data_IF_358552101135
#
_entry.id   IF_358552101135
#
_cell.length_a   1.000
_cell.length_b   1.000
_cell.length_c   1.000
_cell.angle_alpha   90.00
_cell.angle_beta   90.00
_cell.angle_gamma   90.00
#
_symmetry.space_group_name_H-M   'P 1'
#
loop_
_entity.id
_entity.type
_entity.pdbx_description
1 polymer ?
#
# COMPACT_ATOMS: atom_id res chain seq x y z
N UNK A 1 16.01 10.88 -5.70
CA UNK A 1 15.12 9.92 -5.85
C UNK A 1 13.86 10.36 -5.12
N UNK A 2 13.14 9.68 -5.75
CA UNK A 2 11.43 9.85 -5.28
C UNK A 2 10.65 8.50 -5.51
N UNK A 3 9.20 7.86 -4.94
CA UNK A 3 8.75 6.79 -4.59
C UNK A 3 7.22 7.18 -5.23
N UNK A 4 6.66 6.94 -6.22
CA UNK A 4 5.42 6.88 -7.11
C UNK A 4 4.36 5.51 -6.78
N UNK A 5 3.66 5.40 -5.91
CA UNK A 5 2.65 4.51 -5.84
C UNK A 5 1.78 4.69 -7.36
N UNK A 6 1.40 3.92 -8.05
CA UNK A 6 0.26 3.72 -8.84
C UNK A 6 -0.41 2.53 -8.93
N UNK A 7 -1.61 2.77 -8.11
CA UNK A 7 -2.42 1.66 -7.52
C UNK A 7 -3.91 1.26 -8.48
N UNK A 8 -4.60 0.61 -8.57
CA UNK A 8 -6.05 -0.12 -8.68
C UNK A 8 -7.23 -0.76 -7.82
N UNK A 9 -7.79 -0.30 -7.40
CA UNK A 9 -9.01 -1.36 -6.85
C UNK A 9 -9.39 -2.30 -8.16
N UNK A 10 -8.99 -3.50 -6.87
CA UNK A 10 -9.40 -4.78 -7.59
C UNK A 10 -11.33 -5.13 -7.08
N UNK A 11 -12.20 -5.25 -8.07
CA UNK A 11 -13.46 -5.37 -8.12
C UNK A 11 -14.15 -4.51 -7.81
N UNK A 12 -13.68 -2.93 -7.72
CA UNK A 12 -14.32 -1.80 -7.48
C UNK A 12 -15.86 -1.34 -8.14
N UNK A 13 -16.04 -2.27 -9.22
CA UNK A 13 -17.21 -2.21 -9.83
C UNK A 13 -18.26 -2.93 -9.01
N UNK A 14 -17.82 -4.07 -7.98
CA UNK A 14 -18.92 -4.56 -7.35
C UNK A 14 -19.46 -3.97 -6.07
N UNK A 15 -18.62 -3.27 -5.59
CA UNK A 15 -18.80 -2.31 -4.35
C UNK A 15 -19.24 -1.26 -4.90
N UNK A 16 -20.53 -0.54 -3.75
CA UNK A 16 -20.69 0.95 -3.83
C UNK A 16 -19.43 1.69 -3.54
N UNK A 17 -18.50 2.53 -4.37
CA UNK A 17 -17.62 3.90 -4.31
C UNK A 17 -17.60 4.44 -3.37
N UNK A 18 -19.01 4.98 -2.78
CA UNK A 18 -19.12 5.67 -1.76
C UNK A 18 -18.88 5.01 -0.24
N UNK A 19 -19.12 4.07 0.10
CA UNK A 19 -17.98 3.23 0.90
C UNK A 19 -16.34 3.00 0.81
N UNK A 20 -15.87 3.31 0.05
CA UNK A 20 -14.47 2.85 0.37
C UNK A 20 -13.49 4.40 -0.41
N UNK A 21 -14.39 4.98 -1.49
CA UNK A 21 -13.59 5.94 -2.09
C UNK A 21 -13.25 7.60 -1.14
N UNK A 22 -14.18 7.47 0.05
CA UNK A 22 -13.62 8.54 0.54
C UNK A 22 -12.88 8.40 2.04
N UNK A 23 -12.99 7.06 2.61
CA UNK A 23 -11.62 6.54 2.99
C UNK A 23 -10.74 6.14 2.58
N UNK A 24 -10.32 6.31 1.32
CA UNK A 24 -9.19 6.12 0.53
C UNK A 24 -8.65 7.53 0.18
N UNK A 25 -9.65 8.33 -0.68
CA UNK A 25 -8.61 10.07 -0.17
C UNK A 25 -8.51 10.47 0.88
N UNK A 26 -9.13 9.97 2.42
CA UNK A 26 -9.16 10.34 3.29
C UNK A 26 -7.62 10.33 3.94
N UNK A 27 -6.86 8.72 3.40
CA UNK A 27 -5.88 8.28 3.96
C UNK A 27 -4.77 9.10 2.81
N UNK A 28 -4.94 8.99 1.67
CA UNK A 28 -4.24 9.57 0.68
C UNK A 28 -3.91 11.05 1.67
N UNK A 29 -4.96 11.74 1.57
CA UNK A 29 -5.00 13.00 2.09
C UNK A 29 -4.51 13.63 3.67
N UNK A 30 -4.44 12.73 4.57
CA UNK A 30 -3.34 12.90 5.70
C UNK A 30 -1.99 12.80 5.20
N UNK A 31 -1.44 12.26 4.19
CA UNK A 31 -0.57 12.41 3.76
C UNK A 31 0.32 13.61 3.05
N UNK A 32 -0.42 13.98 2.39
CA UNK A 32 -0.66 15.64 1.77
C UNK A 32 -1.50 16.01 1.37
N UNK A 33 -2.24 17.22 1.50
CA UNK A 33 -3.68 18.26 1.03
C UNK A 33 -3.35 18.45 -0.42
N UNK A 34 -2.06 18.42 -1.30
CA UNK A 34 -2.28 18.82 -2.30
C UNK A 34 -2.38 17.89 -3.81
N UNK A 35 -2.76 18.20 -4.76
CA UNK A 35 -3.08 17.27 -5.78
C UNK A 35 -1.66 17.01 -6.56
N UNK A 36 -0.79 17.92 -6.20
CA UNK A 36 0.97 17.29 -6.58
C UNK A 36 1.50 16.47 -6.21
N UNK A 37 0.82 15.81 -4.93
CA UNK A 37 1.44 14.37 -4.38
C UNK A 37 0.43 13.57 -4.73
N UNK A 38 -0.88 13.05 -5.15
CA UNK A 38 -1.49 12.48 -4.62
C UNK A 38 -2.76 12.63 -5.43
N UNK A 39 -3.63 11.77 -6.97
CA UNK A 39 -4.42 11.70 -6.82
C UNK A 39 -5.32 10.18 -7.11
N UNK A 40 -6.50 10.40 -7.40
CA UNK A 40 -7.45 9.43 -7.78
C UNK A 40 -8.38 9.69 -9.25
N UNK A 41 -8.13 8.81 -10.14
CA UNK A 41 -8.53 9.10 -11.81
C UNK A 41 -8.48 7.81 -12.05
N UNK A 42 -9.83 8.04 -13.33
CA UNK A 42 -10.70 6.50 -13.63
C UNK A 42 -11.66 5.77 -12.87
N UNK A 43 -11.69 7.19 -11.75
CA UNK A 43 -12.90 5.84 -10.59
C UNK A 43 -12.29 5.38 -9.98
N UNK A 44 -11.34 4.27 -10.11
CA UNK A 44 -10.96 3.57 -9.51
C UNK A 44 -9.15 3.41 -9.37
N UNK A 45 -8.60 3.86 -10.03
CA UNK A 45 -6.85 4.43 -10.24
C UNK A 45 -6.76 5.45 -9.30
N UNK A 46 -5.21 5.56 -8.80
CA UNK A 46 -4.49 6.53 -8.15
C UNK A 46 -3.04 6.32 -7.97
N UNK A 47 -2.65 7.44 -8.11
CA UNK A 47 -1.20 7.94 -7.75
C UNK A 47 -0.81 8.62 -6.75
N UNK A 48 0.47 8.25 -5.85
CA UNK A 48 0.86 8.74 -4.13
C UNK A 48 2.26 9.20 -4.66
N UNK A 49 2.80 9.78 -4.79
CA UNK A 49 4.23 10.33 -4.35
C UNK A 49 4.64 10.40 -3.15
N UNK A 50 5.66 9.64 -2.45
CA UNK A 50 6.09 9.73 -1.10
C UNK A 50 8.01 9.49 -1.18
N UNK A 51 8.34 9.97 0.08
CA UNK A 51 9.76 9.22 0.43
C UNK A 51 10.32 7.81 -0.22
N UNK A 52 11.10 7.20 -0.69
CA UNK A 52 11.75 6.23 -0.70
C UNK A 52 11.40 5.15 0.56
N UNK A 53 11.63 5.66 1.67
CA UNK A 53 11.47 4.97 2.54
C UNK A 53 10.50 4.90 3.40
N UNK A 54 9.72 5.22 2.64
CA UNK A 54 8.02 5.24 3.50
C UNK A 54 6.85 4.13 2.33
N UNK A 55 7.97 4.59 1.19
CA UNK A 55 6.53 3.59 0.56
C UNK A 55 6.01 2.41 0.73
N UNK A 56 7.31 2.01 1.14
CA UNK A 56 6.27 0.12 1.48
C UNK A 56 5.35 -0.01 2.71
N UNK A 57 5.76 0.68 3.89
CA UNK A 57 4.61 1.40 4.87
C UNK A 57 3.19 1.79 4.17
N UNK A 58 3.36 2.72 3.49
CA UNK A 58 2.08 2.99 2.99
C UNK A 58 1.39 2.72 2.08
N UNK A 59 2.12 1.76 1.23
CA UNK A 59 1.52 0.15 0.48
C UNK A 59 0.64 -0.03 1.23
N UNK A 60 1.53 -1.02 2.77
CA UNK A 60 0.64 -1.68 3.59
C UNK A 60 -0.69 -0.52 4.13
N UNK A 61 -0.66 0.41 4.50
CA UNK A 61 -1.53 0.96 4.97
C UNK A 61 -3.14 1.13 3.93
N UNK A 62 -2.55 1.33 2.20
CA UNK A 62 -3.18 1.18 1.62
C UNK A 62 -4.28 0.08 1.49
N UNK A 63 -3.18 -0.84 1.04
CA UNK A 63 -3.94 -2.46 1.48
C UNK A 63 -4.63 -2.49 2.45
N UNK A 64 -4.55 -2.72 3.21
CA UNK A 64 -4.72 -2.87 4.80
C UNK A 64 -6.27 -2.32 4.89
N UNK A 65 -6.35 -1.06 4.56
CA UNK A 65 -7.52 -0.02 4.54
C UNK A 65 -8.56 -1.02 3.48
N UNK A 66 -7.87 -0.90 2.00
CA UNK A 66 -8.82 -1.33 1.17
C UNK A 66 -9.38 -2.84 1.23
N UNK A 67 -8.50 -3.71 2.26
CA UNK A 67 -9.21 -5.09 2.24
C UNK A 67 -10.20 -4.78 3.40
N UNK A 68 -10.17 -4.12 4.30
CA UNK A 68 -11.43 -3.69 5.12
C UNK A 68 -13.10 -4.07 4.48
N UNK A 69 -13.13 -3.65 3.06
CA UNK A 69 -14.51 -3.68 2.40
C UNK A 69 -14.41 -5.43 1.80
N UNK A 70 -15.44 -6.05 1.90
CA UNK A 70 -15.68 -7.38 1.46
C UNK A 70 -15.35 -7.29 -0.19
N UNK A 71 -14.86 -8.14 -0.75
CA UNK A 71 -14.01 -8.39 -1.68
C UNK A 71 -13.81 -7.55 -2.57
N UNK A 72 -13.11 -6.45 -1.94
CA UNK A 72 -12.24 -5.50 -2.58
C UNK A 72 -10.75 -5.94 -2.20
N UNK A 73 -9.73 -5.84 -3.08
CA UNK A 73 -8.36 -5.58 -2.81
C UNK A 73 -7.50 -4.92 -4.03
N UNK A 74 -6.34 -4.55 -3.81
CA UNK A 74 -5.58 -3.50 -4.65
C UNK A 74 -4.29 -4.03 -5.10
N UNK A 75 -4.35 -3.56 -6.21
CA UNK A 75 -2.85 -4.04 -7.05
C UNK A 75 -2.13 -2.03 -6.73
N UNK A 76 -0.90 -2.83 -6.22
CA UNK A 76 0.23 -1.66 -6.21
C UNK A 76 1.21 -1.39 -6.70
N UNK A 77 2.05 -0.93 -7.67
CA UNK A 77 2.93 -0.79 -8.59
C UNK A 77 3.39 0.28 -7.46
N UNK A 78 4.90 0.05 -7.24
CA UNK A 78 5.96 1.19 -6.71
C UNK A 78 7.23 1.41 -7.41
N UNK A 79 7.29 2.37 -8.13
CA UNK A 79 8.26 2.67 -9.16
C UNK A 79 9.01 3.90 -8.41
N UNK A 80 10.61 3.06 -8.46
CA UNK A 80 11.72 4.43 -7.69
C UNK A 80 12.33 4.74 -8.97
N UNK A 81 12.87 6.45 -8.78
CA UNK A 81 13.71 6.98 -9.59
C UNK A 81 13.46 8.72 -9.49
N UNK A 82 13.79 9.09 -10.56
CA UNK A 82 13.82 10.53 -10.44
C UNK A 82 12.67 11.38 -11.13
N UNK A 83 12.02 12.37 -10.46
CA UNK A 83 11.42 13.84 -11.05
C UNK A 83 11.76 14.47 -11.73
N UNK A 84 11.41 14.89 -13.01
CA UNK A 84 11.82 15.43 -14.14
C UNK A 84 11.18 16.65 -14.28
N UNK A 85 9.87 16.55 -14.08
CA UNK A 85 8.73 17.41 -14.20
C UNK A 85 7.62 17.81 -13.25
N UNK A 86 7.53 18.48 -12.73
CA UNK A 86 6.11 18.79 -11.61
C UNK A 86 5.42 19.58 -11.99
N UNK A 87 3.85 18.67 -11.65
CA UNK A 87 2.80 19.57 -12.32
C UNK A 87 2.07 20.28 -11.00
N UNK A 88 0.90 21.01 -11.12
CA UNK A 88 0.43 20.63 -10.23
C UNK A 88 -0.56 19.96 -9.82
N UNK A 89 -0.42 18.46 -10.74
CA UNK A 89 -1.56 17.21 -10.64
C UNK A 89 -0.63 16.44 -10.93
N UNK A 90 -0.15 15.50 -9.76
CA UNK A 90 0.62 14.49 -9.85
C UNK A 90 0.57 13.60 -11.58
N UNK A 91 -0.51 12.79 -12.06
CA UNK A 91 -1.14 12.53 -13.21
C UNK A 91 -0.20 13.38 -14.05
N UNK A 92 -0.02 14.74 -14.03
CA UNK A 92 0.49 15.36 -15.50
C UNK A 92 2.31 15.54 -15.35
N UNK A 93 2.54 15.06 -13.96
CA UNK A 93 4.07 14.82 -13.62
C UNK A 93 4.88 13.83 -14.07
N UNK A 94 5.86 13.72 -14.50
CA UNK A 94 6.61 12.88 -15.35
C UNK A 94 8.27 12.50 -14.60
N UNK A 95 9.02 11.93 -15.17
CA UNK A 95 10.23 11.13 -14.46
C UNK A 95 10.31 9.60 -14.64
N UNK A 96 11.30 9.06 -14.27
CA UNK A 96 11.65 7.65 -13.83
C UNK A 96 10.57 7.14 -13.22
N UNK A 97 10.37 7.31 -12.17
CA UNK A 97 9.71 7.03 -10.76
C UNK A 97 8.22 6.84 -11.46
N UNK A 98 7.52 7.89 -11.81
CA UNK A 98 5.83 7.66 -12.37
C UNK A 98 5.89 6.61 -13.85
N UNK A 99 7.40 6.38 -14.65
CA UNK A 99 6.78 5.28 -15.64
C UNK A 99 7.15 4.22 -15.09
N UNK A 100 8.20 4.07 -14.44
CA UNK A 100 8.35 2.56 -13.79
C UNK A 100 6.72 2.23 -12.72
N UNK A 101 6.66 3.06 -12.28
CA UNK A 101 5.07 2.56 -11.54
C UNK A 101 3.97 2.30 -12.64
N UNK A 102 3.62 3.19 -13.71
CA UNK A 102 2.80 3.18 -14.48
C UNK A 102 2.62 1.89 -15.41
N UNK A 103 4.15 1.64 -16.02
CA UNK A 103 4.49 0.01 -16.73
C UNK A 103 3.96 -1.30 -16.11
N UNK A 104 5.07 -1.02 -14.81
CA UNK A 104 4.86 -2.02 -13.88
C UNK A 104 3.41 -2.56 -13.28
N UNK A 105 2.27 -1.21 -13.49
CA UNK A 105 1.18 -1.54 -13.16
C UNK A 105 0.06 -2.54 -13.97
N UNK A 106 0.61 -2.12 -15.34
CA UNK A 106 0.00 -2.76 -15.97
C UNK A 106 0.27 -4.42 -16.31
N UNK A 107 1.95 -4.66 -16.16
CA UNK A 107 2.75 -5.88 -16.00
C UNK A 107 1.76 -6.71 -14.65
N UNK A 108 1.89 -5.85 -13.60
CA UNK A 108 1.15 -6.54 -12.62
C UNK A 108 -0.53 -6.76 -12.68
N UNK A 109 -1.36 -6.67 -13.38
CA UNK A 109 -2.21 -6.59 -14.29
C UNK A 109 -2.78 -7.64 -14.69
N UNK A 110 -1.82 -8.31 -16.10
CA UNK A 110 -1.68 -9.25 -16.90
C UNK A 110 -1.14 -10.76 -15.60
N UNK A 111 -0.04 -10.37 -15.28
CA UNK A 111 0.08 -11.40 -14.06
C UNK A 111 -0.28 -11.98 -13.07
N UNK A 112 -1.63 -11.06 -12.68
CA UNK A 112 -2.48 -11.62 -11.72
C UNK A 112 -1.78 -11.16 -10.16
N UNK A 113 -0.55 -10.23 -9.97
CA UNK A 113 -0.30 -9.77 -8.99
C UNK A 113 -0.97 -8.39 -7.88
N UNK A 114 -0.35 -8.51 -6.99
CA UNK A 114 -1.18 -7.34 -6.20
C UNK A 114 -0.10 -6.31 -5.77
N UNK A 115 1.11 -6.59 -5.80
CA UNK A 115 2.51 -5.83 -5.28
C UNK A 115 4.05 -6.02 -6.26
N UNK A 116 4.19 -4.96 -6.79
CA UNK A 116 5.48 -4.92 -7.09
C UNK A 116 6.15 -3.71 -7.41
N UNK A 117 7.63 -3.74 -7.34
CA UNK A 117 8.67 -2.20 -7.27
C UNK A 117 9.35 -2.64 -8.47
N UNK A 118 9.50 -1.61 -9.24
CA UNK A 118 10.65 -1.45 -10.29
C UNK A 118 11.35 0.14 -10.21
N UNK A 119 12.66 -0.21 -10.15
CA UNK A 119 13.98 1.14 -9.54
C UNK A 119 14.67 0.66 -11.10
N UNK A 120 15.66 1.41 -11.15
CA UNK A 120 17.03 1.53 -12.01
C UNK A 120 17.99 0.61 -11.85
N UNK A 121 17.65 -0.34 -10.42
CA UNK A 121 18.58 -1.24 -9.97
C UNK A 121 18.09 -2.57 -10.11
N UNK A 122 18.77 -3.63 -10.84
CA UNK A 122 17.87 -5.28 -11.15
C UNK A 122 18.30 -5.73 -10.20
N UNK A 123 19.28 -5.62 -9.29
CA UNK A 123 19.31 -6.75 -8.48
C UNK A 123 18.37 -6.37 -7.41
N UNK A 124 17.59 -4.89 -6.67
CA UNK A 124 16.95 -4.86 -5.79
C UNK A 124 15.64 -5.42 -6.57
N UNK A 125 15.46 -4.77 -7.45
CA UNK A 125 14.38 -5.46 -7.99
C UNK A 125 14.33 -6.77 -8.02
N UNK A 126 14.91 -7.66 -8.13
CA UNK A 126 14.82 -9.32 -8.16
C UNK A 126 14.94 -9.70 -6.64
N UNK A 127 15.14 -9.03 -5.52
CA UNK A 127 15.33 -9.24 -4.52
C UNK A 127 13.99 -8.76 -3.70
N UNK A 128 13.68 -7.98 -4.00
CA UNK A 128 12.25 -7.03 -3.30
C UNK A 128 11.17 -7.83 -4.12
N UNK A 129 10.97 -8.06 -5.27
CA UNK A 129 9.96 -8.63 -6.11
C UNK A 129 9.97 -10.29 -5.87
N UNK A 130 11.16 -11.29 -5.44
CA UNK A 130 10.86 -12.21 -4.58
C UNK A 130 10.19 -12.41 -3.06
N UNK A 131 10.59 -11.33 -2.64
CA UNK A 131 10.33 -10.72 -0.95
C UNK A 131 8.36 -10.63 -1.09
N UNK A 132 8.06 -9.55 -2.20
CA UNK A 132 7.21 -9.32 -2.66
C UNK A 132 5.72 -10.58 -2.76
N UNK A 133 6.15 -11.13 -3.82
CA UNK A 133 5.78 -12.26 -4.20
C UNK A 133 5.34 -13.31 -3.10
N UNK A 134 6.30 -13.82 -2.19
CA UNK A 134 6.19 -14.39 -0.93
C UNK A 134 4.91 -13.43 0.39
N UNK A 135 5.24 -12.32 0.05
CA UNK A 135 4.28 -11.39 1.38
C UNK A 135 3.11 -11.46 0.68
N UNK A 136 2.47 -11.14 -0.60
CA UNK A 136 1.50 -11.16 -0.78
C UNK A 136 0.44 -12.52 -0.62
N UNK A 137 1.35 -13.72 -0.77
CA UNK A 137 0.09 -14.85 -0.64
C UNK A 137 0.01 -15.01 0.93
N UNK A 138 0.56 -13.95 2.09
CA UNK A 138 0.00 -13.50 3.18
C UNK A 138 -1.01 -12.37 3.05
N UNK A 139 -0.99 -11.83 2.48
CA UNK A 139 -1.28 -10.05 2.68
C UNK A 139 -2.79 -10.02 1.56
N UNK A 140 -2.68 -10.95 0.58
CA UNK A 140 -3.96 -11.21 -0.11
C UNK A 140 -4.87 -11.97 0.21
N UNK A 141 -4.74 -12.82 1.63
CA UNK A 141 -5.57 -13.93 1.96
C UNK A 141 -5.91 -13.10 3.51
N UNK A 142 -5.89 -11.75 4.00
CA UNK A 142 -6.17 -11.33 4.75
C UNK A 142 -7.87 -11.38 4.61
N UNK A 143 -8.51 -11.17 5.96
CA UNK A 143 -10.13 -11.43 6.09
C UNK A 143 -10.10 -9.70 6.50
N UNK A 144 -11.33 -9.43 6.63
CA UNK A 144 -11.56 -7.88 6.72
C UNK A 144 -11.31 -7.89 8.40
N UNK A 145 -11.57 -8.76 9.05
CA UNK A 145 -11.30 -8.64 10.25
C UNK A 145 -9.74 -8.65 10.86
N UNK A 146 -8.72 -9.28 10.05
CA UNK A 146 -7.15 -9.10 9.95
C UNK A 146 -7.14 -8.17 9.62
N UNK A 147 -7.46 -7.63 8.27
CA UNK A 147 -7.18 -6.30 7.87
C UNK A 147 -7.32 -4.94 8.77
N UNK A 148 -8.26 -5.08 9.28
CA UNK A 148 -9.06 -4.19 10.27
C UNK A 148 -8.18 -4.20 11.36
N UNK A 149 -7.50 -4.91 12.11
CA UNK A 149 -6.75 -4.52 13.28
C UNK A 149 -5.25 -4.59 12.61
N UNK A 150 -4.36 -4.90 11.21
CA UNK A 150 -3.52 -4.30 10.53
C UNK A 150 -3.25 -3.07 10.36
N UNK A 151 -4.36 -2.65 9.78
CA UNK A 151 -4.71 -1.26 9.17
C UNK A 151 -4.35 -0.20 10.81
N UNK A 152 -4.95 -0.62 11.64
CA UNK A 152 -4.98 0.30 13.33
C UNK A 152 -3.74 0.26 13.65
N UNK A 153 -2.93 -1.18 13.30
CA UNK A 153 -1.78 -1.32 13.96
C UNK A 153 -0.89 -0.27 13.27
N UNK A 154 -1.08 0.01 11.95
CA UNK A 154 -0.31 0.31 11.06
C UNK A 154 -0.26 1.88 10.72
N UNK A 155 -1.38 2.34 11.43
CA UNK A 155 -2.13 3.90 11.56
C UNK A 155 -1.32 4.60 12.87
N UNK A 156 -1.73 3.61 14.32
CA UNK A 156 -1.33 3.63 15.19
C UNK A 156 -0.42 2.96 16.19
N UNK A 157 0.67 2.61 15.91
CA UNK A 157 1.86 1.62 16.31
C UNK A 157 1.47 1.17 17.96
N UNK A 158 0.92 2.81 18.73
CA UNK A 158 1.32 2.72 20.28
C UNK A 158 -0.10 1.69 20.78
N UNK A 159 -1.05 1.46 19.96
CA UNK A 159 -2.37 1.02 20.17
C UNK A 159 -1.52 -0.54 21.73
N UNK A 160 -2.15 -0.57 22.74
CA UNK A 160 -2.74 -1.38 23.15
C UNK A 160 -3.43 -2.75 22.64
N UNK A 161 -3.38 -3.73 23.20
CA UNK A 161 -4.20 -4.88 22.62
C UNK A 161 -5.33 -4.74 23.90
N UNK A 162 -5.66 -4.20 24.87
CA UNK A 162 -7.04 -3.43 25.29
C UNK A 162 -7.30 -2.49 24.61
N UNK A 163 -7.03 -0.96 24.01
CA UNK A 163 -7.05 -0.24 23.74
C UNK A 163 -7.92 -0.89 22.24
N UNK A 164 -7.50 -1.56 20.93
CA UNK A 164 -7.86 -1.75 20.59
C UNK A 164 -9.13 -2.55 20.28
N UNK A 165 -8.83 -3.92 21.63
CA UNK A 165 -10.23 -4.43 21.96
C UNK A 165 -11.39 -3.28 22.27
N UNK A 166 -11.71 -2.27 22.85
CA UNK A 166 -12.47 -1.77 23.41
C UNK A 166 -12.98 -0.86 21.99
N UNK A 167 -11.65 -0.24 20.86
CA UNK A 167 -12.43 0.28 20.10
C UNK A 167 -13.45 -0.93 18.91
N UNK A 168 -13.02 -1.99 18.85
CA UNK A 168 -13.17 -3.18 17.63
C UNK A 168 -14.18 -3.53 18.71
N UNK A 169 -15.16 -3.28 19.93
CA UNK A 169 -15.97 -4.06 20.93
C UNK A 169 -15.61 -5.48 21.01
N UNK A 170 -14.35 -5.97 20.75
CA UNK A 170 -14.23 -7.35 21.10
C UNK A 170 -13.07 -7.99 22.45
N UNK A 171 -13.30 -9.25 22.89
CA UNK A 171 -12.19 -9.08 23.64
C UNK A 171 -10.91 -9.00 23.20
N UNK A 172 -10.02 -8.60 24.50
CA UNK A 172 -8.37 -8.63 24.46
C UNK A 172 -7.85 -10.05 23.60
N UNK A 173 -8.32 -10.93 24.29
CA UNK A 173 -8.02 -12.65 23.57
C UNK A 173 -8.40 -12.36 22.24
N UNK A 174 -9.12 -11.95 21.72
CA UNK A 174 -9.80 -11.75 20.42
C UNK A 174 -8.69 -11.18 19.24
N UNK A 175 -8.63 -9.63 19.96
CA UNK A 175 -7.39 -9.38 19.58
C UNK A 175 -5.84 -9.89 19.59
N UNK A 176 -5.69 -10.34 20.52
CA UNK A 176 -4.48 -11.39 20.40
C UNK A 176 -4.09 -11.91 19.53
N UNK A 177 -4.77 -13.08 19.00
CA UNK A 177 -5.53 -13.85 18.72
C UNK A 177 -5.60 -13.51 16.90
N UNK A 178 -6.29 -12.30 15.96
CA UNK A 178 -5.90 -11.99 15.25
C UNK A 178 -4.63 -11.27 14.80
N UNK A 179 -3.88 -10.44 16.08
CA UNK A 179 -2.88 -9.67 15.71
C UNK A 179 -1.96 -10.99 15.63
N UNK A 180 -1.99 -12.65 16.58
CA UNK A 180 -0.81 -13.75 15.73
C UNK A 180 -1.11 -14.35 14.71
N UNK A 181 -2.52 -14.11 13.88
CA UNK A 181 -2.85 -14.74 12.99
C UNK A 181 -2.47 -13.77 11.89
N UNK A 182 -2.33 -12.13 11.74
CA UNK A 182 -1.84 -11.25 10.26
C UNK A 182 -0.79 -11.23 10.30
N UNK A 183 -0.05 -11.98 11.09
CA UNK A 183 1.94 -12.11 10.81
C UNK A 183 2.17 -10.84 11.22
N UNK A 184 1.88 -10.05 12.70
CA UNK A 184 2.22 -8.53 11.95
C UNK A 184 3.54 -8.32 12.66
N UNK A 185 4.15 -8.88 13.27
CA UNK A 185 5.72 -9.15 13.30
C UNK A 185 6.48 -9.29 12.09
N UNK A 186 6.08 -10.18 11.49
CA UNK A 186 6.66 -10.65 9.82
C UNK A 186 6.81 -9.55 9.16
N UNK A 187 5.45 -8.74 9.40
CA UNK A 187 5.26 -7.18 8.10
C UNK A 187 6.46 -6.25 9.09
N UNK A 188 6.21 -5.43 10.19
CA UNK A 188 7.12 -5.23 10.24
C UNK A 188 8.95 -5.81 10.33
N UNK A 189 9.13 -6.42 10.18
CA UNK A 189 10.35 -7.53 9.64
C UNK A 189 10.74 -7.12 7.85
N UNK A 190 9.95 -7.45 7.51
CA UNK A 190 9.87 -6.96 6.38
C UNK A 190 10.06 -5.43 5.88
N UNK A 191 8.93 -4.27 6.85
CA UNK A 191 9.34 -3.17 6.54
C UNK A 191 10.77 -2.61 6.54
N UNK A 192 11.13 -3.20 7.65
CA UNK A 192 13.02 -3.27 7.93
C UNK A 192 13.47 -3.57 7.15
N UNK A 193 13.58 -4.80 6.49
CA UNK A 193 14.45 -5.38 5.52
C UNK A 193 14.29 -4.51 3.84
N UNK A 194 12.85 -4.12 3.75
CA UNK A 194 12.58 -3.09 2.47
C UNK A 194 13.95 -1.60 2.62
N UNK A 195 13.24 -0.85 3.84
CA UNK A 195 14.38 -0.32 3.81
C UNK A 195 15.92 -0.14 4.36
N UNK A 196 16.08 -1.47 4.79
CA UNK A 196 17.45 -1.36 4.04
C UNK A 196 18.17 -1.56 3.01
N UNK A 197 17.29 -2.51 2.56
CA UNK A 197 17.77 -2.78 0.85
C UNK A 197 17.48 -2.00 0.12
N UNK A 198 16.22 -0.90 -0.14
CA UNK A 198 16.24 0.84 -0.46
C UNK A 198 17.62 1.51 -0.15
N UNK A 199 17.73 1.87 0.90
CA UNK A 199 19.25 2.05 1.02
C UNK A 199 20.49 1.88 0.16
N UNK A 200 20.61 0.76 -0.56
CA UNK A 200 21.53 0.41 -1.95
C UNK A 200 21.06 0.98 -2.80
N UNK A 201 19.90 1.45 -3.04
CA UNK A 201 20.29 2.69 -4.67
C UNK A 201 20.58 3.90 -4.10
#
# INVERSE_FOLDING_TARGET
>A
MIAIITGDIINSQNTDSELWLPKLKNLLGSWSATPENWEVYRGDEFQLKCSVDEVFSKSLMIKSLIKTFENLDVRLAIGIGNEVFLSEKITESNGSAYVNSGRLLNDIKIEGRTLAIKTENDKVNRDLNILFKWTSIDFDSWSVATAEIIHRLLINPELTQEELAKELNITQSSVSQRIKRSHFDLIQETDFFFRKKIAEL
#
